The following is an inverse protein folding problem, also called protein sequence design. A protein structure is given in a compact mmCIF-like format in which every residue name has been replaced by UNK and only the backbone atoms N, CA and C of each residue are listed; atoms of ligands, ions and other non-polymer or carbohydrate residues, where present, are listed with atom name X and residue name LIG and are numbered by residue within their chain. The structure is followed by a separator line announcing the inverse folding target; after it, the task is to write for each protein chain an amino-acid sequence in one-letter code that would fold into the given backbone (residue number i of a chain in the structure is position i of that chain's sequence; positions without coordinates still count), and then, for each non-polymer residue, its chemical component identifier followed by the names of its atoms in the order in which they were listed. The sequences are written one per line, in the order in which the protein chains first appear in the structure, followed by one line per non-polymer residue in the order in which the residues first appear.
data_IF_549410654830
#
_entry.id   IF_549410654830
#
_cell.length_a   1.000
_cell.length_b   1.000
_cell.length_c   1.000
_cell.angle_alpha   90.00
_cell.angle_beta   90.00
_cell.angle_gamma   90.00
#
_symmetry.space_group_name_H-M   'P 1'
#
loop_
_entity.id
_entity.type
_entity.pdbx_description
1 polymer ?
#
# COMPACT_ATOMS: atom_id res chain seq x y z
N UNK A 1 -12.94 2.56 -0.03
CA UNK A 1 -11.93 2.51 1.48
C UNK A 1 -12.02 4.13 2.00
N UNK A 2 -11.77 4.23 3.14
CA UNK A 2 -11.52 5.30 3.96
C UNK A 2 -10.09 6.22 3.33
N UNK A 3 -10.01 7.88 2.95
CA UNK A 3 -8.71 7.56 2.46
C UNK A 3 -8.24 8.14 3.67
N UNK A 4 -6.96 7.83 3.66
CA UNK A 4 -5.76 8.36 5.00
C UNK A 4 -4.42 7.19 5.13
N UNK A 5 -3.85 8.03 5.59
CA UNK A 5 -1.85 7.49 5.72
C UNK A 5 -1.91 6.84 6.64
N UNK A 6 -1.64 4.88 6.22
CA UNK A 6 -1.31 3.83 7.16
C UNK A 6 0.18 3.95 7.06
N UNK A 7 1.23 3.73 8.56
CA UNK A 7 2.12 3.31 8.78
C UNK A 7 2.49 2.38 9.31
N UNK A 8 3.39 1.38 8.95
CA UNK A 8 3.83 0.27 8.18
C UNK A 8 4.07 -0.39 9.36
N UNK A 9 3.74 -1.21 10.30
CA UNK A 9 3.93 -2.14 12.08
C UNK A 9 5.18 -2.37 11.49
N UNK A 10 6.26 -2.88 13.29
CA UNK A 10 7.16 -3.35 12.83
C UNK A 10 7.19 -5.05 12.43
N UNK A 11 6.27 -5.11 12.60
CA UNK A 11 5.85 -7.19 12.03
C UNK A 11 5.55 -7.22 10.74
N UNK A 12 5.09 -5.91 10.28
CA UNK A 12 5.11 -5.94 8.60
C UNK A 12 6.20 -5.37 7.98
N UNK A 13 7.46 -5.31 8.86
CA UNK A 13 8.52 -5.34 8.18
C UNK A 13 9.22 -6.24 6.66
N UNK A 14 9.66 -6.29 5.90
CA UNK A 14 9.87 -6.94 4.42
C UNK A 14 8.70 -7.34 3.61
N UNK A 15 7.56 -6.96 4.25
CA UNK A 15 6.25 -7.27 3.92
C UNK A 15 5.79 -7.05 2.02
N UNK A 16 5.83 -7.33 1.35
CA UNK A 16 5.43 -6.87 -0.11
C UNK A 16 4.30 -6.13 0.01
N UNK A 17 4.47 -4.79 -0.14
CA UNK A 17 3.04 -4.03 -0.81
C UNK A 17 1.85 -4.48 -1.25
N UNK A 18 2.02 -5.45 -2.09
CA UNK A 18 0.57 -5.85 -2.74
C UNK A 18 -0.08 -7.01 -1.64
N UNK A 19 0.98 -7.75 -0.74
CA UNK A 19 0.41 -8.62 0.04
C UNK A 19 -0.01 -8.11 1.35
N UNK A 20 0.61 -6.43 1.89
CA UNK A 20 0.34 -5.32 2.79
C UNK A 20 -1.40 -5.04 2.59
N UNK A 21 -1.35 -5.06 1.44
CA UNK A 21 -2.85 -4.13 0.98
C UNK A 21 -3.84 -5.70 0.68
N UNK A 22 -3.77 -6.98 0.49
CA UNK A 22 -4.11 -8.08 0.99
C UNK A 22 -4.57 -8.26 2.22
N UNK A 23 -3.83 -8.10 3.07
CA UNK A 23 -4.01 -8.14 4.71
C UNK A 23 -5.01 -7.32 5.10
N UNK A 24 -4.94 -6.16 5.05
CA UNK A 24 -4.99 -4.96 5.24
C UNK A 24 -6.96 -4.15 4.43
N UNK A 25 -7.15 -4.76 3.29
CA UNK A 25 -7.96 -4.57 2.55
C UNK A 25 -8.28 -5.85 1.22
N UNK A 26 -9.08 -6.74 2.07
CA UNK A 26 -9.07 -8.25 1.42
C UNK A 26 -10.17 -8.84 0.46
N UNK A 27 -10.87 -7.10 0.53
CA UNK A 27 -12.03 -7.22 -0.85
C UNK A 27 -11.20 -6.38 -2.02
N UNK A 28 -9.62 -5.79 -1.82
CA UNK A 28 -9.50 -5.34 -3.22
C UNK A 28 -8.58 -6.03 -4.13
N UNK A 29 -9.22 -6.30 -5.28
CA UNK A 29 -8.59 -6.93 -6.34
C UNK A 29 -7.27 -6.46 -6.32
N UNK A 30 -6.48 -7.51 -7.45
CA UNK A 30 -5.00 -7.11 -7.79
C UNK A 30 -5.16 -5.86 -9.00
N UNK A 31 -5.89 -6.47 -9.58
CA UNK A 31 -6.40 -5.51 -11.19
C UNK A 31 -6.59 -3.46 -10.07
N UNK A 32 -7.57 -3.75 -9.60
CA UNK A 32 -7.32 -2.33 -8.73
C UNK A 32 -6.34 -1.57 -7.91
N UNK A 33 -5.50 -2.41 -7.13
CA UNK A 33 -4.28 -1.93 -6.52
C UNK A 33 -3.76 -1.78 -7.67
N UNK A 34 -2.96 -2.50 -8.97
CA UNK A 34 -2.28 -2.66 -9.68
C UNK A 34 -2.87 -0.98 -10.62
N UNK A 35 -4.19 -0.67 -10.67
CA UNK A 35 -4.49 0.49 -11.14
C UNK A 35 -3.95 1.89 -10.05
N UNK A 36 -4.49 1.56 -9.16
CA UNK A 36 -4.06 2.89 -8.15
C UNK A 36 -2.73 2.75 -7.91
N UNK A 37 -1.60 1.94 -7.94
CA UNK A 37 -0.06 2.25 -7.98
C UNK A 37 0.48 2.91 -9.46
N UNK A 38 -0.19 2.71 -10.65
CA UNK A 38 -0.17 3.11 -11.90
C UNK A 38 -0.69 4.42 -11.80
N UNK A 39 -1.62 5.18 -11.40
CA UNK A 39 -2.11 6.24 -11.28
C UNK A 39 -1.81 7.15 -9.99
N UNK A 40 -0.87 6.70 -9.43
CA UNK A 40 -0.08 7.17 -8.45
C UNK A 40 -1.11 7.68 -7.09
N UNK A 41 -2.29 6.76 -7.34
CA UNK A 41 -2.95 6.94 -5.98
C UNK A 41 -1.98 6.15 -4.77
N UNK A 42 -1.67 5.48 -4.52
CA UNK A 42 -1.14 4.75 -3.79
C UNK A 42 0.52 5.43 -3.96
N UNK A 43 1.04 5.59 -2.56
CA UNK A 43 2.24 6.17 -2.62
C UNK A 43 3.08 5.60 -1.05
N UNK A 44 5.01 5.72 -1.04
CA UNK A 44 4.92 5.36 0.17
C UNK A 44 5.80 6.29 0.20
N UNK A 45 5.92 6.99 1.49
CA UNK A 45 6.63 7.51 1.86
C UNK A 45 6.88 9.36 0.87
N UNK A 46 5.56 9.43 0.31
CA UNK A 46 5.42 9.98 -0.65
C UNK A 46 6.34 9.83 -2.14
N UNK A 47 6.97 8.67 -2.22
CA UNK A 47 7.54 8.26 -3.24
C UNK A 47 6.53 7.42 -4.07
N UNK A 48 6.96 7.29 -5.27
CA UNK A 48 6.22 6.55 -6.76
C UNK A 48 6.48 4.85 -5.95
N UNK A 49 5.10 4.22 -5.58
CA UNK A 49 4.96 3.01 -5.17
C UNK A 49 5.04 1.29 -5.93
N UNK A 50 5.59 0.87 -5.78
CA UNK A 50 5.67 -1.26 -6.65
C UNK A 50 4.78 -2.06 -5.54
N UNK A 51 4.22 -2.31 -6.60
CA UNK A 51 3.18 -3.52 -5.64
C UNK A 51 4.25 -4.60 -5.07
N UNK A 52 5.33 -5.17 -6.05
CA UNK A 52 6.51 -6.24 -5.65
C UNK A 52 7.53 -5.11 -4.53
N UNK A 53 7.48 -3.87 -4.33
CA UNK A 53 8.25 -3.55 -2.96
C UNK A 53 7.57 -4.02 -1.79
N UNK A 54 9.33 -4.23 -1.05
CA UNK A 54 9.25 -4.58 0.30
C UNK A 54 8.92 -3.51 1.27
N UNK A 55 8.24 -3.81 2.05
CA UNK A 55 8.21 -2.37 3.09
C UNK A 55 9.19 -2.12 4.09
N UNK A 56 9.73 -1.55 4.54
CA UNK A 56 10.71 -0.69 5.94
C UNK A 56 9.18 -0.62 7.19
N UNK A 57 9.59 -0.99 8.41
CA UNK A 57 8.73 -0.50 9.51
C UNK A 57 8.69 1.13 9.10
N UNK A 58 7.95 1.64 9.99
CA UNK A 58 8.01 3.20 10.20
C UNK A 58 7.36 3.68 8.57
N UNK A 59 7.46 2.92 7.70
CA UNK A 59 7.21 3.72 6.41
C UNK A 59 5.37 3.63 6.60
N UNK A 60 5.06 5.28 5.61
CA UNK A 60 4.13 5.70 5.56
C UNK A 60 3.35 5.22 4.18
N UNK A 61 2.26 4.63 3.85
CA UNK A 61 1.25 4.00 3.11
C UNK A 61 0.10 5.32 2.73
N UNK A 62 0.09 5.98 1.85
CA UNK A 62 -1.13 6.67 1.33
C UNK A 62 -2.48 5.93 1.07
N UNK A 63 -3.55 5.80 1.10
CA UNK A 63 -4.27 4.96 0.61
C UNK A 63 -5.04 5.93 -0.23
N UNK A 64 -6.18 6.05 -1.13
CA UNK A 64 -7.04 6.61 -1.76
C UNK A 64 -8.69 6.44 -1.62
N UNK A 65 -9.27 7.43 -1.26
CA UNK A 65 -10.51 7.51 -0.69
C UNK A 65 -11.96 7.07 -2.07
N UNK A 66 -11.46 6.03 -2.59
CA UNK A 66 -12.50 5.68 -4.00
C UNK A 66 -12.42 3.69 -3.31
#
# INVERSE_FOLDING_TARGET
MAAGVRTVAEREEGLRLDRWFKTHFPGLGHGALQKMIRTGQVRVDGGRARADMRLGSGQTIRIPPH
#
